data_IF_530659797166
#
_entry.id   IF_530659797166
#
_cell.length_a   1.000
_cell.length_b   1.000
_cell.length_c   1.000
_cell.angle_alpha   90.00
_cell.angle_beta   90.00
_cell.angle_gamma   90.00
#
_symmetry.space_group_name_H-M   'P 1'
#
loop_
_entity.id
_entity.type
_entity.pdbx_description
1 polymer ?
#
# COMPACT_ATOMS: atom_id res chain seq x y z
N UNK A 1 -23.51 11.81 -10.17
CA UNK A 1 -21.88 12.22 -9.91
C UNK A 1 -21.02 10.66 -9.95
N UNK A 2 -19.77 10.21 -10.41
CA UNK A 2 -19.01 9.39 -10.54
C UNK A 2 -18.28 9.29 -9.02
N UNK A 3 -18.64 7.97 -8.36
CA UNK A 3 -17.87 8.55 -7.34
C UNK A 3 -16.49 6.94 -7.24
N UNK A 4 -16.27 7.22 -8.49
CA UNK A 4 -15.05 6.10 -8.81
C UNK A 4 -14.84 6.40 -10.22
N UNK A 5 -13.34 6.32 -10.77
CA UNK A 5 -13.16 6.45 -12.01
C UNK A 5 -11.78 5.41 -12.47
N UNK A 6 -11.17 5.26 -13.43
CA UNK A 6 -10.00 4.60 -13.66
C UNK A 6 -9.14 5.63 -14.71
N UNK A 7 -7.80 5.77 -14.16
CA UNK A 7 -6.53 6.27 -15.05
C UNK A 7 -5.86 5.33 -15.72
N UNK A 8 -5.94 5.17 -17.07
CA UNK A 8 -4.85 4.10 -17.60
C UNK A 8 -3.43 4.45 -17.66
N UNK A 9 -2.77 3.92 -17.47
CA UNK A 9 -1.01 4.28 -17.84
C UNK A 9 -0.75 4.92 -16.79
N UNK A 10 -1.24 4.79 -15.59
CA UNK A 10 -0.85 6.40 -14.20
C UNK A 10 0.00 6.00 -13.72
N UNK A 11 0.60 4.44 -14.29
CA UNK A 11 1.90 4.06 -13.41
C UNK A 11 2.40 2.97 -14.87
N UNK A 12 3.80 3.82 -15.13
CA UNK A 12 4.63 2.69 -16.06
C UNK A 12 5.23 1.40 -15.37
N UNK A 13 4.98 0.22 -16.57
CA UNK A 13 5.19 -1.14 -16.29
C UNK A 13 6.10 -1.40 -15.71
N UNK A 14 7.28 -0.63 -15.68
CA UNK A 14 8.68 -0.70 -14.70
C UNK A 14 8.60 -0.54 -13.48
N UNK A 15 8.00 0.49 -12.86
CA UNK A 15 7.98 1.00 -11.86
C UNK A 15 6.66 0.15 -11.32
N UNK A 16 5.72 -0.84 -11.81
CA UNK A 16 4.29 -1.50 -11.28
C UNK A 16 5.35 -2.82 -10.85
N UNK A 17 6.52 -3.21 -11.88
CA UNK A 17 6.79 -4.72 -11.65
C UNK A 17 8.29 -4.00 -11.01
N UNK A 18 8.79 -3.17 -10.81
CA UNK A 18 9.54 -2.81 -9.58
C UNK A 18 9.02 -3.09 -8.20
N UNK A 19 7.92 -2.16 -7.89
CA UNK A 19 6.83 -2.44 -6.87
C UNK A 19 6.66 -3.30 -6.23
N UNK A 20 6.23 -4.48 -7.33
CA UNK A 20 5.80 -6.07 -6.94
C UNK A 20 7.04 -6.71 -6.39
N UNK A 21 8.32 -6.86 -6.79
CA UNK A 21 9.51 -7.22 -6.37
C UNK A 21 9.85 -6.80 -5.26
N UNK A 22 9.72 -5.51 -4.99
CA UNK A 22 10.11 -5.29 -3.88
C UNK A 22 8.85 -5.48 -2.72
N UNK A 23 7.95 -5.27 -2.61
CA UNK A 23 7.08 -5.63 -1.61
C UNK A 23 7.14 -7.20 -1.29
N UNK A 24 7.03 -8.17 -2.45
CA UNK A 24 7.69 -9.59 -2.34
C UNK A 24 8.47 -9.87 -1.64
N UNK A 25 9.49 -9.14 -1.82
CA UNK A 25 10.71 -9.26 -1.32
C UNK A 25 11.10 -8.70 0.47
N UNK A 26 10.31 -7.41 0.30
CA UNK A 26 9.92 -7.37 2.03
C UNK A 26 9.35 -7.74 2.78
N UNK A 27 8.68 -8.76 2.18
CA UNK A 27 7.30 -9.96 2.79
C UNK A 27 8.44 -11.07 3.43
N UNK A 28 9.66 -11.42 2.00
CA UNK A 28 10.28 -12.84 2.19
C UNK A 28 11.27 -12.29 3.20
N UNK A 29 11.85 -11.05 4.03
CA UNK A 29 12.42 -10.61 4.44
C UNK A 29 11.95 -10.78 5.83
N UNK A 30 10.80 -10.14 6.16
CA UNK A 30 10.03 -9.90 7.53
C UNK A 30 9.64 -11.58 7.56
N UNK A 31 9.40 -12.06 7.10
CA UNK A 31 9.38 -13.82 7.26
C UNK A 31 10.15 -14.84 7.98
N UNK A 32 11.68 -14.08 7.22
CA UNK A 32 13.13 -15.09 7.40
C UNK A 32 13.66 -14.61 9.25
N UNK A 33 13.34 -13.29 9.21
CA UNK A 33 14.08 -12.49 10.36
C UNK A 33 13.03 -13.11 11.59
N UNK A 34 11.73 -13.14 11.30
CA UNK A 34 10.41 -12.86 12.38
C UNK A 34 11.14 -14.44 13.10
N UNK A 35 11.06 -15.39 11.78
CA UNK A 35 11.21 -16.91 12.35
C UNK A 35 12.58 -16.91 13.25
N UNK A 36 14.11 -15.76 13.03
CA UNK A 36 14.88 -16.12 13.59
C UNK A 36 14.79 -15.44 14.55
N UNK A 37 13.84 -14.36 15.02
CA UNK A 37 13.83 -13.35 15.81
C UNK A 37 14.88 -12.40 15.82
N UNK A 38 15.45 -11.79 14.34
CA UNK A 38 16.39 -10.60 14.39
C UNK A 38 15.74 -9.71 14.34
N UNK A 39 14.52 -9.45 13.87
CA UNK A 39 13.58 -8.26 13.86
C UNK A 39 12.66 -8.10 15.00
N UNK A 40 12.99 -6.69 15.80
CA UNK A 40 11.99 -6.39 16.98
C UNK A 40 10.21 -6.86 16.44
N UNK A 41 9.82 -7.76 17.41
CA UNK A 41 7.80 -7.82 16.98
C UNK A 41 7.56 -6.70 17.59
N UNK A 42 7.95 -5.43 17.78
CA UNK A 42 7.39 -4.34 17.98
C UNK A 42 7.47 -3.39 16.87
N UNK A 43 8.83 -3.51 16.21
CA UNK A 43 8.90 -2.74 15.00
C UNK A 43 8.14 -2.97 13.68
N UNK A 44 7.20 -2.02 12.91
CA UNK A 44 6.86 -2.14 11.38
C UNK A 44 7.32 -1.60 10.67
N UNK A 45 8.93 -1.69 10.77
CA UNK A 45 9.67 -0.75 9.73
C UNK A 45 9.55 -1.83 8.56
N UNK A 46 9.73 -3.55 8.67
CA UNK A 46 9.57 -4.20 7.47
C UNK A 46 7.88 -4.87 7.21
N UNK A 47 7.12 -4.10 7.80
CA UNK A 47 5.88 -4.26 8.11
C UNK A 47 5.15 -5.26 8.92
N UNK A 48 3.83 -6.13 8.95
CA UNK A 48 3.47 -6.66 9.92
C UNK A 48 2.32 -7.62 9.18
N UNK A 49 2.08 -9.28 10.29
CA UNK A 49 1.43 -9.91 9.26
C UNK A 49 0.14 -9.77 10.81
N UNK A 50 -0.13 -8.96 11.33
CA UNK A 50 -0.85 -8.63 12.27
C UNK A 50 -1.83 -7.12 11.75
N UNK A 51 -2.30 -7.02 10.78
CA UNK A 51 -3.30 -6.46 10.00
C UNK A 51 -5.20 -7.35 10.75
N UNK A 52 -5.59 -6.65 11.41
CA UNK A 52 -6.67 -7.18 11.91
C UNK A 52 -7.50 -6.67 11.06
N UNK A 53 -7.66 -5.76 9.96
CA UNK A 53 -8.55 -6.46 8.48
C UNK A 53 -8.31 -7.19 7.82
N UNK A 54 -7.11 -7.73 7.16
CA UNK A 54 -6.92 -9.32 6.89
C UNK A 54 -5.76 -10.28 7.59
N UNK A 55 -6.42 -10.55 8.58
CA UNK A 55 -5.32 -11.67 9.37
C UNK A 55 -4.34 -12.25 8.86
N UNK A 56 -3.11 -12.78 9.40
CA UNK A 56 -2.10 -13.33 8.66
C UNK A 56 -1.49 -13.02 7.06
N UNK A 57 -1.97 -12.09 6.75
CA UNK A 57 -1.11 -11.08 5.69
C UNK A 57 -0.21 -9.93 5.78
N UNK A 58 0.48 -9.85 4.94
CA UNK A 58 1.44 -9.24 4.96
C UNK A 58 1.44 -7.64 4.40
N UNK A 59 1.38 -6.75 5.58
CA UNK A 59 0.80 -5.65 5.14
C UNK A 59 1.82 -4.50 5.45
N UNK A 60 1.95 -3.27 5.11
CA UNK A 60 2.78 -2.34 5.54
C UNK A 60 1.87 -0.69 4.89
N UNK A 61 2.43 -0.22 6.13
CA UNK A 61 2.09 1.25 6.23
C UNK A 61 2.95 2.54 6.21
N UNK A 62 3.23 3.40 5.35
CA UNK A 62 4.00 4.42 4.91
C UNK A 62 5.55 3.85 4.68
N UNK A 63 5.47 2.92 3.83
CA UNK A 63 6.66 2.77 3.35
C UNK A 63 7.48 4.05 2.43
N UNK A 64 8.50 3.85 2.31
CA UNK A 64 9.17 4.92 1.72
C UNK A 64 9.02 5.13 0.53
N UNK A 65 9.00 4.13 0.01
CA UNK A 65 8.91 3.62 -1.63
C UNK A 65 7.96 4.05 -2.19
N UNK A 66 6.92 3.38 -1.54
CA UNK A 66 5.40 3.33 -1.70
C UNK A 66 4.87 4.96 -1.52
N UNK A 67 5.36 5.71 -1.00
CA UNK A 67 4.98 7.30 -0.17
C UNK A 67 5.84 7.93 -1.35
N UNK A 68 6.55 7.54 -2.09
CA UNK A 68 7.22 8.25 -3.13
C UNK A 68 6.18 8.11 -4.26
N UNK A 69 5.99 6.25 -4.74
CA UNK A 69 5.08 6.40 -5.58
C UNK A 69 3.97 7.34 -5.00
N UNK A 70 3.00 7.62 -3.92
CA UNK A 70 2.06 7.99 -3.91
C UNK A 70 2.09 9.71 -3.79
N UNK A 71 3.38 10.39 -3.46
CA UNK A 71 3.44 11.80 -4.25
C UNK A 71 3.96 11.87 -5.47
N UNK A 72 4.22 10.72 -6.38
CA UNK A 72 4.48 10.94 -8.24
C UNK A 72 2.96 10.92 -8.68
N UNK A 73 2.23 10.54 -7.86
CA UNK A 73 1.11 9.94 -8.36
C UNK A 73 0.11 10.97 -8.29
N UNK A 74 0.43 12.45 -7.39
CA UNK A 74 -0.62 13.68 -6.92
C UNK A 74 -0.75 14.21 -8.09
N UNK A 75 0.28 14.65 -8.99
CA UNK A 75 -0.79 15.35 -9.88
C UNK A 75 -1.69 15.00 -11.05
N UNK A 76 -1.09 13.71 -11.12
CA UNK A 76 -2.52 12.74 -12.16
C UNK A 76 -3.77 12.65 -11.22
N UNK A 77 -3.56 12.76 -9.96
CA UNK A 77 -5.17 12.30 -9.16
C UNK A 77 -5.71 13.88 -8.91
N UNK A 78 -4.88 14.82 -9.29
CA UNK A 78 -5.23 15.91 -9.18
C UNK A 78 -5.90 16.90 -10.44
N UNK A 79 -5.55 16.09 -11.20
CA UNK A 79 -5.87 16.68 -13.00
C UNK A 79 -7.24 15.89 -13.18
N UNK A 80 -7.63 14.15 -12.42
CA UNK A 80 -8.70 13.89 -12.59
C UNK A 80 -9.65 13.92 -11.63
N UNK A 81 -9.63 14.58 -10.56
CA UNK A 81 -10.49 14.74 -9.34
C UNK A 81 -10.43 16.44 -9.53
N UNK A 82 -9.85 17.18 -10.30
CA UNK A 82 -9.69 18.51 -10.84
C UNK A 82 -9.97 19.50 -9.02
N UNK A 83 -9.55 19.05 -8.44
CA UNK A 83 -9.14 19.71 -6.80
C UNK A 83 -7.07 19.45 -6.28
N UNK A 84 -6.80 20.82 -6.00
CA UNK A 84 -6.06 20.83 -4.78
C UNK A 84 -6.42 19.56 -4.27
N UNK A 85 -4.94 18.18 -3.83
CA UNK A 85 -4.80 17.51 -3.18
C UNK A 85 -3.67 17.63 -2.30
N UNK A 86 -4.46 16.95 -0.74
CA UNK A 86 -2.65 16.45 0.00
C UNK A 86 -2.32 15.11 0.14
N UNK A 87 -1.01 14.39 -0.10
CA UNK A 87 -0.94 13.29 0.72
C UNK A 87 -1.26 12.96 2.32
N UNK A 88 -1.76 11.70 2.23
CA UNK A 88 -1.63 11.64 3.36
C UNK A 88 -0.72 10.27 4.03
N UNK A 89 -1.30 9.15 3.24
CA UNK A 89 -0.11 7.78 3.39
C UNK A 89 -0.52 7.02 2.51
N UNK A 90 0.49 6.39 2.01
CA UNK A 90 0.55 4.96 2.10
C UNK A 90 -0.10 3.29 2.28
N UNK A 91 -0.80 2.64 2.10
CA UNK A 91 -1.06 1.54 2.50
C UNK A 91 -0.66 0.27 1.17
N UNK A 92 0.20 -0.58 1.57
CA UNK A 92 0.55 -1.81 0.63
C UNK A 92 0.23 -3.12 1.48
N UNK A 93 -0.60 -4.03 0.81
CA UNK A 93 -0.78 -5.52 1.12
C UNK A 93 -0.81 -6.74 -0.03
N UNK A 94 -0.13 -7.47 0.22
CA UNK A 94 0.38 -8.68 0.03
C UNK A 94 -0.76 -9.68 -0.44
N UNK A 95 -1.85 -9.75 -0.63
CA UNK A 95 -3.29 -10.64 -0.52
C UNK A 95 -2.45 -12.25 -0.93
N UNK A 96 -2.72 -13.42 -0.06
CA UNK A 96 -2.64 -14.73 -1.38
C UNK A 96 -4.09 -15.02 -0.98
N UNK A 97 -3.77 -16.35 -1.71
CA UNK A 97 -5.31 -17.06 -1.74
C UNK A 97 -6.62 -17.02 -0.35
N UNK A 98 -7.41 -16.84 -0.86
CA UNK A 98 -8.66 -17.05 0.22
C UNK A 98 -8.50 -15.67 0.90
N UNK A 99 -7.50 -14.63 1.19
CA UNK A 99 -7.65 -13.39 1.48
C UNK A 99 -8.78 -12.78 1.45
N UNK A 100 -9.66 -12.11 2.54
CA UNK A 100 -10.75 -11.28 2.05
C UNK A 100 -10.95 -10.07 2.80
N UNK A 101 -10.76 -8.95 1.80
CA UNK A 101 -11.05 -7.40 2.22
C UNK A 101 -12.48 -7.55 2.78
N UNK A 102 -13.00 -7.22 3.89
CA UNK A 102 -14.39 -7.10 3.96
C UNK A 102 -14.76 -5.45 3.57
N UNK A 103 -15.86 -5.48 3.22
CA UNK A 103 -16.37 -4.12 2.76
C UNK A 103 -16.07 -3.34 4.04
N UNK A 104 -15.79 -1.79 3.93
CA UNK A 104 -15.38 -1.06 4.87
C UNK A 104 -15.62 0.18 4.34
N UNK A 105 -15.27 1.62 5.17
CA UNK A 105 -15.18 2.88 4.60
C UNK A 105 -13.48 3.01 5.44
N UNK A 106 -12.92 3.86 4.50
CA UNK A 106 -11.32 4.27 4.71
C UNK A 106 -12.10 5.04 5.87
N UNK A 107 -10.47 5.48 6.35
CA UNK A 107 -10.80 6.69 7.01
C UNK A 107 -11.01 8.35 6.73
N UNK A 108 -11.74 9.22 7.70
CA UNK A 108 -11.94 10.16 7.23
C UNK A 108 -11.11 10.92 6.33
N UNK A 109 -9.55 10.90 6.95
CA UNK A 109 -8.92 11.59 6.20
C UNK A 109 -8.48 11.01 4.92
N UNK A 110 -8.83 10.26 4.28
CA UNK A 110 -8.48 9.56 2.83
C UNK A 110 -10.20 9.67 1.93
N UNK A 111 -10.09 11.18 1.71
CA UNK A 111 -11.20 11.55 0.91
C UNK A 111 -11.36 11.09 -0.41
N UNK A 112 -9.42 11.26 -0.87
CA UNK A 112 -9.68 10.15 -2.75
C UNK A 112 -8.81 9.12 -2.25
N UNK A 113 -8.68 8.53 -2.49
CA UNK A 113 -7.89 6.78 -2.30
C UNK A 113 -7.45 6.15 -4.15
N UNK A 114 -6.73 5.95 -4.05
CA UNK A 114 -6.08 5.14 -5.90
C UNK A 114 -4.93 3.97 -5.22
#
# INVERSE_FOLDING_TARGET
MKTYGVIKNAVSLDVVDFANAYLLLKRQVLQTFFKKRYINPFSHDWGTFNDAQVPNTYAIYGDIAMDTLLKGLKPVMEKKARELLSCTYSYARVYKKGDVLVRHKDRFSCEISC
#
